data_IF_305600177454
#
_entry.id   IF_305600177454
#
_cell.length_a   1.000
_cell.length_b   1.000
_cell.length_c   1.000
_cell.angle_alpha   90.00
_cell.angle_beta   90.00
_cell.angle_gamma   90.00
#
_symmetry.space_group_name_H-M   'P 1'
#
loop_
_entity.id
_entity.type
_entity.pdbx_description
1 polymer ?
#
# COMPACT_ATOMS: atom_id res chain seq x y z
N UNK A 1 -10.87 -26.94 -7.90
CA UNK A 1 -11.45 -27.13 -6.34
C UNK A 1 -12.14 -25.74 -5.86
N UNK A 2 -13.28 -25.58 -5.16
CA UNK A 2 -14.24 -24.99 -5.18
C UNK A 2 -13.37 -23.79 -4.13
N UNK A 3 -12.61 -24.00 -3.52
CA UNK A 3 -11.23 -23.21 -2.87
C UNK A 3 -10.75 -22.19 -3.51
N UNK A 4 -10.16 -23.18 -4.55
CA UNK A 4 -9.46 -22.32 -5.57
C UNK A 4 -10.25 -21.02 -6.93
N UNK A 5 -11.32 -21.29 -6.83
CA UNK A 5 -12.13 -20.99 -7.20
C UNK A 5 -12.90 -19.25 -6.61
N UNK A 6 -13.52 -19.64 -5.12
CA UNK A 6 -13.67 -18.79 -4.21
C UNK A 6 -12.45 -17.24 -4.41
N UNK A 7 -11.30 -18.21 -3.94
CA UNK A 7 -9.67 -17.08 -4.06
C UNK A 7 -9.92 -16.32 -4.97
N UNK A 8 -10.33 -17.00 -6.47
CA UNK A 8 -10.18 -16.03 -7.79
C UNK A 8 -11.18 -15.07 -7.59
N UNK A 9 -12.71 -15.72 -7.37
CA UNK A 9 -13.88 -14.23 -7.10
C UNK A 9 -13.44 -13.73 -6.31
N UNK A 10 -13.01 -13.52 -4.64
CA UNK A 10 -12.55 -12.84 -3.92
C UNK A 10 -11.30 -11.38 -4.56
N UNK A 11 -10.39 -12.54 -5.42
CA UNK A 11 -9.47 -11.37 -5.98
C UNK A 11 -10.16 -10.55 -7.05
N UNK A 12 -11.40 -10.71 -7.79
CA UNK A 12 -12.05 -10.57 -8.74
C UNK A 12 -13.08 -9.46 -8.05
N UNK A 13 -13.49 -9.44 -7.22
CA UNK A 13 -14.40 -9.02 -6.37
C UNK A 13 -13.08 -7.48 -5.89
N UNK A 14 -11.83 -7.91 -5.32
CA UNK A 14 -11.22 -7.21 -4.76
C UNK A 14 -11.00 -5.85 -5.93
N UNK A 15 -10.23 -6.39 -7.16
CA UNK A 15 -9.96 -5.82 -8.56
C UNK A 15 -11.35 -4.55 -8.61
N UNK A 16 -12.47 -5.10 -8.61
CA UNK A 16 -13.71 -4.12 -9.06
C UNK A 16 -13.88 -3.22 -8.07
N UNK A 17 -13.91 -3.20 -6.85
CA UNK A 17 -13.93 -2.57 -5.70
C UNK A 17 -12.78 -1.64 -5.82
N UNK A 18 -11.50 -1.42 -5.96
CA UNK A 18 -10.66 -0.89 -6.06
C UNK A 18 -10.79 0.47 -7.33
N UNK A 19 -11.32 -0.61 -8.12
CA UNK A 19 -11.68 0.24 -9.62
C UNK A 19 -12.56 1.38 -9.24
N UNK A 20 -13.78 0.73 -8.18
CA UNK A 20 -14.80 1.39 -7.93
C UNK A 20 -14.52 3.13 -7.32
N UNK A 21 -13.49 2.47 -6.14
CA UNK A 21 -13.53 3.47 -5.17
C UNK A 21 -12.03 4.77 -6.03
N UNK A 22 -11.59 4.34 -7.14
CA UNK A 22 -10.64 4.52 -8.22
C UNK A 22 -11.13 5.90 -9.03
N UNK A 23 -12.61 5.90 -9.52
CA UNK A 23 -13.86 6.24 -10.41
C UNK A 23 -13.93 6.99 -9.55
N UNK A 24 -14.55 7.01 -8.09
CA UNK A 24 -15.31 7.75 -6.83
C UNK A 24 -14.04 8.94 -6.80
N UNK A 25 -13.12 8.31 -6.43
CA UNK A 25 -11.86 9.72 -6.37
C UNK A 25 -11.76 10.30 -7.44
N UNK A 26 -11.40 9.99 -9.07
CA UNK A 26 -11.29 11.03 -9.63
C UNK A 26 -12.54 11.53 -10.39
N UNK A 27 -13.49 11.39 -9.98
CA UNK A 27 -14.52 12.55 -9.89
C UNK A 27 -14.55 13.22 -9.17
N UNK A 28 -14.72 13.27 -8.18
CA UNK A 28 -15.01 14.12 -6.45
C UNK A 28 -13.99 14.91 -6.58
N UNK A 29 -12.75 14.52 -7.54
CA UNK A 29 -11.25 15.19 -7.24
C UNK A 29 -10.08 15.73 -7.96
N UNK A 30 -10.68 15.05 -9.40
CA UNK A 30 -9.73 14.91 -10.27
C UNK A 30 -10.61 15.60 -11.63
N UNK A 31 -11.91 15.36 -11.63
CA UNK A 31 -12.90 15.53 -12.82
C UNK A 31 -13.79 16.85 -12.63
N UNK A 32 -13.95 17.06 -11.32
CA UNK A 32 -14.69 18.13 -10.75
C UNK A 32 -13.88 19.63 -11.06
N UNK A 33 -14.79 20.56 -11.83
CA UNK A 33 -14.53 21.72 -11.77
C UNK A 33 -14.61 22.76 -10.78
N UNK A 34 -14.05 22.19 -9.68
CA UNK A 34 -14.18 22.99 -8.16
C UNK A 34 -13.14 23.90 -7.98
N UNK A 35 -13.71 25.33 -7.49
CA UNK A 35 -12.85 25.90 -6.73
C UNK A 35 -12.07 25.87 -4.75
N UNK A 36 -12.98 24.71 -4.86
CA UNK A 36 -12.62 24.65 -3.64
C UNK A 36 -11.65 23.62 -2.69
N UNK A 37 -10.81 23.61 -3.90
CA UNK A 37 -9.41 23.50 -3.50
C UNK A 37 -7.75 24.57 -3.25
N UNK A 38 -7.17 24.09 -2.55
CA UNK A 38 -5.92 24.96 -2.01
C UNK A 38 -4.28 24.27 -2.71
N UNK A 39 -3.85 24.60 -3.22
CA UNK A 39 -2.42 24.30 -3.96
C UNK A 39 -1.34 23.81 -3.28
N UNK A 40 -1.27 22.73 -2.90
CA UNK A 40 -0.21 21.99 -1.87
C UNK A 40 0.68 21.28 -1.89
N UNK A 41 1.06 20.49 -1.40
CA UNK A 41 1.77 19.55 -1.52
C UNK A 41 1.84 18.28 -0.59
N UNK A 42 1.93 17.08 -0.83
CA UNK A 42 1.62 15.79 -0.31
C UNK A 42 2.17 16.12 1.23
N UNK A 43 2.52 16.76 1.52
CA UNK A 43 3.49 17.11 2.98
C UNK A 43 2.36 17.52 3.73
N UNK A 44 1.45 18.19 3.10
CA UNK A 44 -0.12 18.78 3.62
C UNK A 44 -1.13 17.81 4.08
N UNK A 45 -0.74 16.77 3.29
CA UNK A 45 -2.16 15.94 3.99
C UNK A 45 -1.50 14.57 4.72
N UNK A 46 -0.37 13.77 4.32
CA UNK A 46 0.81 12.84 4.60
C UNK A 46 1.96 13.50 5.58
N UNK A 47 2.34 12.58 6.76
CA UNK A 47 3.74 11.89 7.13
C UNK A 47 4.37 11.05 6.77
N UNK A 48 6.02 11.56 5.80
CA UNK A 48 6.65 10.55 4.86
C UNK A 48 7.81 10.03 6.00
N UNK A 49 7.70 8.88 6.10
CA UNK A 49 8.87 8.25 6.68
C UNK A 49 9.15 7.16 5.56
N UNK A 50 11.13 7.54 5.72
CA UNK A 50 11.70 6.83 4.48
C UNK A 50 12.09 5.54 5.44
N UNK A 51 12.19 4.52 4.84
CA UNK A 51 12.57 3.45 5.17
C UNK A 51 14.18 3.25 5.55
N UNK A 52 14.61 1.66 6.64
CA UNK A 52 15.83 2.17 6.71
C UNK A 52 16.11 0.11 7.30
N UNK A 53 17.12 -0.25 6.06
CA UNK A 53 17.06 -1.57 6.27
C UNK A 53 17.92 -1.90 7.90
N UNK A 54 17.36 -2.85 8.92
CA UNK A 54 18.35 -3.41 9.60
C UNK A 54 19.62 -3.97 9.44
N UNK A 55 20.22 -4.36 10.53
CA UNK A 55 21.55 -5.47 10.44
C UNK A 55 20.98 -6.79 9.51
N UNK A 56 21.56 -7.02 8.83
CA UNK A 56 20.95 -8.54 7.81
C UNK A 56 21.40 -9.81 8.65
N UNK A 57 22.25 -9.84 10.25
CA UNK A 57 22.36 -10.42 11.21
C UNK A 57 21.09 -10.73 12.13
N UNK A 58 20.15 -9.55 11.92
CA UNK A 58 18.76 -9.77 12.32
C UNK A 58 17.89 -10.25 11.83
N UNK A 59 17.76 -10.39 10.76
CA UNK A 59 16.69 -10.98 9.93
C UNK A 59 16.74 -12.55 10.17
N UNK A 60 14.73 -12.78 10.37
CA UNK A 60 15.06 -14.30 10.56
C UNK A 60 13.40 -14.62 9.34
N UNK A 61 13.13 -15.85 8.51
CA UNK A 61 11.64 -16.35 8.24
C UNK A 61 11.14 -17.13 9.63
N UNK A 62 11.43 -17.53 10.79
CA UNK A 62 10.71 -17.82 12.12
C UNK A 62 9.58 -16.98 13.00
N UNK A 63 9.35 -15.79 12.08
CA UNK A 63 8.35 -15.27 12.44
C UNK A 63 8.99 -14.39 14.12
N UNK A 64 10.51 -14.61 14.42
CA UNK A 64 10.61 -13.87 15.74
C UNK A 64 11.06 -12.73 15.43
N UNK A 65 10.14 -11.43 16.49
CA UNK A 65 10.11 -9.83 15.97
C UNK A 65 9.40 -8.67 15.18
N UNK A 66 9.63 -8.14 14.75
CA UNK A 66 8.78 -7.47 13.74
C UNK A 66 8.80 -7.79 12.37
N UNK A 67 7.75 -7.79 11.33
CA UNK A 67 7.57 -8.00 10.72
C UNK A 67 8.20 -7.36 9.31
N UNK A 68 9.09 -7.33 8.43
CA UNK A 68 9.98 -6.90 7.62
C UNK A 68 10.30 -6.88 6.37
N UNK A 69 9.56 -5.30 5.78
CA UNK A 69 9.78 -5.31 4.25
C UNK A 69 10.95 -4.85 3.76
N UNK A 70 11.55 -5.42 3.32
CA UNK A 70 13.16 -4.78 2.68
C UNK A 70 12.58 -3.75 1.16
N UNK A 71 11.82 -4.08 0.56
CA UNK A 71 11.47 -3.25 -0.94
C UNK A 71 10.04 -4.21 -1.24
N UNK A 72 9.45 -3.92 -2.67
CA UNK A 72 8.71 -4.36 -3.53
C UNK A 72 8.12 -5.49 -3.42
N UNK A 73 9.77 -6.27 -2.49
CA UNK A 73 9.61 -7.81 -3.75
C UNK A 73 8.29 -8.63 -3.10
N UNK A 74 8.02 -8.32 -1.59
CA UNK A 74 6.65 -8.81 -1.20
C UNK A 74 5.54 -8.67 -1.23
N UNK A 75 5.01 -7.12 -2.51
CA UNK A 75 3.80 -6.61 -2.51
C UNK A 75 3.18 -7.64 -3.36
N UNK A 76 1.80 -7.63 -2.45
CA UNK A 76 0.61 -8.23 -3.09
C UNK A 76 -0.67 -7.43 -3.82
N UNK A 77 -1.45 -7.65 -4.32
CA UNK A 77 -2.30 -6.94 -4.95
C UNK A 77 -2.75 -5.59 -4.14
N UNK A 78 -3.06 -5.67 -2.66
CA UNK A 78 -3.04 -4.81 -1.95
C UNK A 78 -2.52 -4.66 -0.35
N UNK A 79 -2.09 -5.94 0.48
CA UNK A 79 -1.60 -6.17 1.27
C UNK A 79 0.20 -6.84 1.08
N UNK A 80 1.11 -6.39 1.73
CA UNK A 80 2.60 -7.47 1.17
C UNK A 80 2.14 -8.96 1.88
N UNK A 81 2.99 -9.45 1.09
CA UNK A 81 3.33 -11.31 2.12
C UNK A 81 4.48 -10.91 2.91
N UNK A 82 3.92 -11.37 4.42
CA UNK A 82 4.83 -11.95 5.24
C UNK A 82 6.06 -12.73 4.86
N UNK A 83 7.19 -12.56 5.19
CA UNK A 83 8.47 -13.61 4.71
C UNK A 83 9.35 -13.60 5.70
N UNK A 84 9.58 -12.31 5.98
CA UNK A 84 10.66 -11.66 6.89
C UNK A 84 10.57 -11.15 7.95
N UNK A 85 10.98 -10.73 9.13
CA UNK A 85 11.39 -10.26 10.14
C UNK A 85 12.63 -10.14 10.66
N UNK A 86 12.11 -9.04 11.57
CA UNK A 86 13.85 -8.65 11.99
C UNK A 86 13.29 -8.54 13.65
N UNK A 87 15.03 -8.61 14.42
CA UNK A 87 15.01 -8.61 15.81
C UNK A 87 15.02 -7.18 16.13
N UNK A 88 15.71 -6.12 14.91
CA UNK A 88 16.30 -5.08 15.22
C UNK A 88 15.46 -3.92 14.80
N UNK A 89 14.25 -3.78 14.88
CA UNK A 89 13.49 -2.53 13.94
C UNK A 89 13.91 -1.19 14.00
N UNK A 90 14.03 -0.54 12.70
CA UNK A 90 14.44 0.80 12.45
C UNK A 90 13.69 1.68 12.24
N UNK A 91 13.21 1.61 11.20
CA UNK A 91 11.67 2.19 10.39
C UNK A 91 10.56 1.57 10.40
N UNK A 92 10.02 2.49 11.39
CA UNK A 92 8.39 1.82 11.07
C UNK A 92 6.81 2.37 10.59
N UNK A 93 6.61 1.36 10.15
CA UNK A 93 5.09 1.61 9.66
C UNK A 93 3.80 1.45 10.37
N UNK A 94 2.71 2.05 10.36
CA UNK A 94 1.91 1.42 11.39
C UNK A 94 0.67 0.63 10.05
N UNK A 95 -0.28 0.00 10.47
CA UNK A 95 -1.39 -0.77 10.31
C UNK A 95 -2.09 0.69 8.98
N UNK A 96 -2.54 0.46 7.76
CA UNK A 96 -3.28 1.38 6.73
C UNK A 96 -2.20 2.78 6.57
N UNK A 97 -0.89 2.35 6.61
CA UNK A 97 -0.33 3.22 6.00
C UNK A 97 -0.02 2.64 4.18
N UNK A 98 0.01 4.01 3.88
CA UNK A 98 0.67 3.63 1.83
C UNK A 98 2.23 3.39 2.24
N UNK A 99 2.44 2.19 2.16
CA UNK A 99 3.90 1.57 1.41
C UNK A 99 4.50 2.29 -0.14
N UNK A 100 4.98 2.82 -0.49
CA UNK A 100 5.79 3.14 -1.87
C UNK A 100 7.09 2.56 -1.85
N UNK A 101 6.98 2.21 -3.28
CA UNK A 101 8.44 1.74 -3.50
C UNK A 101 9.68 3.06 -4.23
N UNK A 102 10.33 3.08 -3.40
CA UNK A 102 10.90 4.58 -3.53
C UNK A 102 12.41 4.50 -3.87
N UNK A 103 12.83 2.93 -5.00
CA UNK A 103 13.73 3.15 -5.86
C UNK A 103 13.48 1.89 -6.56
N UNK A 104 13.41 2.08 -7.96
CA UNK A 104 13.14 1.72 -9.37
C UNK A 104 12.79 0.35 -9.06
N UNK A 105 11.88 -0.20 -9.83
CA UNK A 105 10.95 0.37 -9.92
C UNK A 105 9.99 1.29 -9.08
N UNK A 106 10.25 2.64 -8.67
CA UNK A 106 9.54 3.92 -7.85
C UNK A 106 7.94 3.92 -8.38
N UNK A 107 7.18 3.94 -7.41
CA UNK A 107 5.74 4.22 -7.64
C UNK A 107 4.76 3.19 -7.69
N UNK A 108 5.77 1.44 -7.49
CA UNK A 108 4.41 0.43 -6.52
C UNK A 108 4.01 0.72 -5.24
N UNK A 109 2.80 0.88 -5.08
CA UNK A 109 1.62 0.90 -4.38
C UNK A 109 1.37 -0.29 -3.13
N UNK A 110 1.62 -0.16 -2.37
CA UNK A 110 0.83 -0.76 -1.18
C UNK A 110 0.14 -0.76 0.09
N UNK A 111 -0.35 -1.29 0.88
CA UNK A 111 -0.45 -0.74 2.68
C UNK A 111 0.13 -1.68 3.61
N UNK A 112 0.08 -1.11 4.54
CA UNK A 112 0.38 -1.85 5.46
C UNK A 112 -0.49 -2.69 6.46
N UNK A 113 -0.43 -3.86 6.50
CA UNK A 113 -1.83 -4.88 6.86
C UNK A 113 -1.48 -4.39 8.35
N UNK A 114 -0.44 -4.61 9.29
CA UNK A 114 -0.22 -4.25 10.35
C UNK A 114 0.98 -3.45 10.34
N UNK A 115 1.48 -3.04 11.89
CA UNK A 115 2.80 -2.41 11.95
C UNK A 115 4.04 -3.25 11.70
N UNK A 116 4.63 -2.84 10.91
CA UNK A 116 6.04 -3.52 10.17
C UNK A 116 6.52 -3.22 10.43
N UNK A 117 8.65 -3.46 10.01
CA UNK A 117 9.66 -2.36 9.72
C UNK A 117 9.71 -2.29 8.22
N UNK A 118 9.96 -1.27 7.79
CA UNK A 118 10.30 -1.16 6.45
C UNK A 118 12.23 -1.00 5.85
N UNK A 119 12.37 -0.98 4.87
CA UNK A 119 13.81 -1.13 5.13
C UNK A 119 14.23 -0.20 3.44
N UNK A 120 15.29 0.11 2.79
CA UNK A 120 15.58 0.97 2.05
C UNK A 120 15.07 1.10 0.78
N UNK A 121 14.31 -0.19 0.76
CA UNK A 121 13.30 -0.06 -0.66
C UNK A 121 12.01 0.80 -0.54
N UNK A 122 11.67 1.36 0.18
CA UNK A 122 10.39 1.85 0.95
C UNK A 122 10.55 3.25 1.82
N UNK A 123 9.21 3.79 1.11
CA UNK A 123 8.43 4.85 2.38
C UNK A 123 7.21 4.25 3.08
N UNK A 124 6.97 5.04 3.75
CA UNK A 124 5.62 4.86 4.88
C UNK A 124 4.58 6.14 4.33
N UNK A 125 3.90 6.35 4.24
CA UNK A 125 2.74 7.35 3.85
C UNK A 125 1.84 7.52 4.62
N UNK A 126 1.83 8.26 5.83
CA UNK A 126 1.00 8.17 6.42
C UNK A 126 0.13 9.69 6.96
N UNK A 127 -1.47 9.19 6.51
CA UNK A 127 -2.49 10.46 6.95
C UNK A 127 -2.60 11.08 8.05
N UNK A 128 -2.14 12.96 7.80
CA UNK A 128 -2.15 13.55 9.54
C UNK A 128 -3.34 13.61 9.56
N UNK A 129 -4.56 13.40 8.98
CA UNK A 129 -5.59 13.58 9.40
C UNK A 129 -6.95 12.05 9.57
N UNK A 130 -6.22 11.00 9.41
CA UNK A 130 -6.78 9.58 9.69
C UNK A 130 -7.61 9.08 8.67
N UNK A 131 -7.38 10.14 7.37
CA UNK A 131 -8.14 9.83 6.05
C UNK A 131 -7.23 8.77 5.04
N UNK A 132 -7.30 7.18 5.25
CA UNK A 132 -5.67 6.34 4.80
C UNK A 132 -6.61 6.49 3.90
N UNK A 133 -7.80 5.95 3.12
CA UNK A 133 -8.29 5.70 1.92
C UNK A 133 -8.13 6.92 1.04
N UNK A 134 -8.27 7.95 1.52
CA UNK A 134 -7.60 9.43 1.08
C UNK A 134 -6.68 9.08 -0.02
N UNK A 135 -5.88 9.68 1.19
CA UNK A 135 -4.29 8.99 1.00
C UNK A 135 -3.72 8.00 -0.21
N UNK A 136 -4.27 6.72 0.00
CA UNK A 136 -3.94 5.76 -0.69
C UNK A 136 -4.39 5.99 -1.99
N UNK A 137 -5.36 6.72 -2.30
CA UNK A 137 -6.30 6.85 -3.44
C UNK A 137 -5.77 8.19 -4.40
N UNK A 138 -4.94 8.97 -3.71
CA UNK A 138 -4.45 10.28 -4.17
C UNK A 138 -2.90 9.42 -4.38
N UNK A 139 -2.12 8.59 -4.16
CA UNK A 139 -0.96 8.08 -4.45
C UNK A 139 -1.46 7.35 -5.68
N UNK A 140 -2.10 6.55 -5.92
CA UNK A 140 -2.83 5.99 -7.19
C UNK A 140 -2.69 6.89 -8.12
N UNK A 141 -3.46 8.18 -8.28
CA UNK A 141 -3.64 9.51 -8.52
C UNK A 141 -2.06 9.95 -9.50
N UNK A 142 -1.20 10.10 -7.97
CA UNK A 142 -0.19 10.36 -8.56
C UNK A 142 1.11 9.29 -9.07
N UNK A 143 0.45 8.27 -9.69
CA UNK A 143 1.45 7.43 -9.92
C UNK A 143 2.09 7.57 -11.27
N UNK A 144 1.75 8.43 -12.27
CA UNK A 144 2.29 9.09 -13.52
C UNK A 144 3.66 9.93 -13.29
N UNK A 145 3.13 10.52 -12.30
CA UNK A 145 4.31 11.39 -11.78
C UNK A 145 5.41 11.17 -11.10
N UNK A 146 5.00 10.16 -10.23
CA UNK A 146 6.05 8.74 -9.90
C UNK A 146 6.94 8.57 -10.77
N UNK A 147 6.63 7.75 -12.02
CA UNK A 147 7.47 7.23 -12.74
C UNK A 147 8.45 8.29 -13.41
N UNK A 148 8.13 9.49 -13.34
CA UNK A 148 9.20 10.15 -13.81
C UNK A 148 10.77 9.67 -12.82
N UNK A 149 10.52 9.07 -11.60
CA UNK A 149 11.69 9.32 -10.84
C UNK A 149 12.16 7.52 -11.44
N UNK A 150 12.02 6.55 -12.41
CA UNK A 150 12.22 6.01 -12.75
C UNK A 150 13.90 5.61 -13.34
N UNK A 151 14.21 6.73 -13.71
CA UNK A 151 15.55 6.90 -14.68
C UNK A 151 15.50 6.96 -16.18
N UNK A 152 15.79 7.27 -16.83
CA UNK A 152 16.76 7.05 -18.01
C UNK A 152 17.74 5.75 -18.75
N UNK A 153 18.15 4.71 -19.25
CA UNK A 153 18.79 4.08 -19.50
C UNK A 153 19.09 3.55 -18.21
N UNK A 154 20.71 2.97 -17.91
CA UNK A 154 21.68 2.68 -16.96
C UNK A 154 21.41 2.94 -15.86
N UNK A 155 20.61 4.43 -15.55
CA UNK A 155 20.80 4.94 -13.86
C UNK A 155 19.28 4.24 -13.32
N UNK A 156 19.45 3.40 -12.37
CA UNK A 156 18.43 3.47 -11.48
C UNK A 156 17.74 4.64 -10.83
N UNK A 157 16.52 5.02 -10.96
CA UNK A 157 16.02 5.41 -10.18
C UNK A 157 15.29 5.44 -8.71
N UNK A 158 15.26 6.74 -8.40
CA UNK A 158 15.12 6.38 -6.57
C UNK A 158 14.43 8.22 -6.37
N UNK A 159 13.51 8.23 -5.71
CA UNK A 159 12.92 8.87 -4.73
C UNK A 159 13.13 9.31 -3.46
N UNK A 160 13.81 10.52 -3.03
CA UNK A 160 14.08 10.71 -1.94
C UNK A 160 12.29 11.47 -1.17
N UNK A 161 13.03 11.89 0.25
CA UNK A 161 11.98 12.14 1.40
C UNK A 161 11.39 13.69 0.58
N UNK A 162 12.07 14.56 0.68
CA UNK A 162 11.78 15.75 0.05
C UNK A 162 11.94 15.98 -1.21
N UNK A 163 11.80 15.37 -2.45
CA UNK A 163 11.13 15.30 -3.28
C UNK A 163 9.51 14.99 -3.23
N UNK A 164 9.69 13.26 -2.36
CA UNK A 164 8.16 13.00 -2.36
C UNK A 164 7.35 14.21 -1.29
N UNK A 165 7.82 14.70 -0.33
CA UNK A 165 6.87 15.79 0.42
C UNK A 165 6.65 16.82 -0.72
N UNK A 166 7.37 17.46 -1.65
CA UNK A 166 7.25 18.75 -2.36
C UNK A 166 6.47 18.24 -3.45
N UNK A 167 5.77 16.75 -3.55
CA UNK A 167 4.94 16.59 -5.12
C UNK A 167 3.73 17.49 -4.97
N UNK A 168 3.00 18.28 -5.60
CA UNK A 168 2.23 19.21 -5.83
C UNK A 168 1.10 18.85 -5.84
N UNK A 169 0.06 18.76 -5.06
CA UNK A 169 -1.27 18.29 -5.04
C UNK A 169 -2.33 19.12 -4.85
N UNK A 170 -3.49 18.94 -5.25
CA UNK A 170 -4.56 19.91 -4.93
C UNK A 170 -5.31 19.56 -3.62
N UNK A 171 -5.07 20.04 -2.30
CA UNK A 171 -5.75 19.97 -1.17
C UNK A 171 -7.29 20.03 -0.94
N UNK A 172 -8.09 19.07 -0.94
CA UNK A 172 -9.11 19.30 -1.29
C UNK A 172 -10.15 19.75 0.13
N UNK A 173 -11.09 20.74 0.26
CA UNK A 173 -11.82 21.01 2.10
C UNK A 173 -11.49 19.45 2.75
N UNK A 174 -11.80 19.68 3.88
CA UNK A 174 -11.86 18.67 5.33
C UNK A 174 -13.12 17.69 4.75
N UNK A 175 -14.48 18.46 4.38
CA UNK A 175 -15.67 18.13 4.33
C UNK A 175 -15.91 17.00 2.96
N UNK A 176 -15.24 17.24 1.78
CA UNK A 176 -15.23 16.83 0.81
C UNK A 176 -13.98 15.54 1.31
N UNK A 177 -12.73 15.46 1.95
CA UNK A 177 -12.12 13.92 2.55
C UNK A 177 -13.05 13.11 3.24
N UNK A 178 -13.87 13.79 4.26
CA UNK A 178 -14.72 13.18 4.85
C UNK A 178 -15.63 12.67 4.06
N UNK A 179 -16.71 12.73 3.40
CA UNK A 179 -17.22 12.66 2.17
C UNK A 179 -16.64 11.10 1.29
N UNK A 180 -15.34 11.50 0.66
CA UNK A 180 -14.80 10.01 0.42
C UNK A 180 -14.64 9.40 1.40
N UNK A 181 -13.80 9.60 1.94
CA UNK A 181 -13.38 8.95 3.63
C UNK A 181 -14.30 7.32 3.56
N UNK A 182 -15.96 8.08 3.76
CA UNK A 182 -16.96 7.53 4.41
C UNK A 182 -17.38 6.51 3.40
N UNK A 183 -17.53 6.68 2.01
CA UNK A 183 -17.79 5.69 0.79
C UNK A 183 -16.40 4.99 0.78
N UNK A 184 -15.24 5.44 0.76
CA UNK A 184 -13.92 4.33 0.31
C UNK A 184 -13.19 3.65 1.37
N UNK A 185 -13.52 4.14 2.74
CA UNK A 185 -12.92 3.16 3.61
C UNK A 185 -13.88 2.19 3.61
N UNK A 186 -15.21 1.76 3.69
CA UNK A 186 -15.80 0.39 3.82
C UNK A 186 -15.91 -0.11 2.50
N UNK A 187 -15.21 0.20 1.56
CA UNK A 187 -14.66 -0.57 0.74
C UNK A 187 -13.25 -0.83 0.57
N UNK A 188 -12.32 -0.10 1.50
CA UNK A 188 -11.06 -0.85 1.29
C UNK A 188 -11.52 -1.58 2.87
N UNK A 189 -12.19 -1.80 3.90
CA UNK A 189 -12.08 -2.79 4.68
C UNK A 189 -12.88 -4.35 3.72
N UNK A 190 -13.80 -3.95 3.14
CA UNK A 190 -14.47 -5.54 2.17
C UNK A 190 -12.54 -5.78 1.74
N UNK A 191 -11.98 -4.86 0.57
CA UNK A 191 -10.42 -5.55 0.29
C UNK A 191 -10.09 -6.22 1.50
N UNK A 192 -10.23 -6.01 2.54
CA UNK A 192 -9.37 -6.28 3.39
C UNK A 192 -9.92 -7.67 4.06
N UNK A 193 -11.12 -7.53 4.52
CA UNK A 193 -11.75 -9.23 4.60
C UNK A 193 -11.55 -9.79 3.92
N UNK A 194 -11.65 -9.72 2.29
CA UNK A 194 -11.64 -10.79 1.06
C UNK A 194 -10.21 -11.17 1.32
N UNK A 195 -9.07 -10.42 1.70
CA UNK A 195 -7.35 -10.70 1.86
C UNK A 195 -7.75 -11.78 2.93
N UNK A 196 -8.04 -11.87 4.14
CA UNK A 196 -7.60 -12.82 5.11
C UNK A 196 -8.45 -13.60 4.81
N UNK A 197 -9.56 -14.06 4.11
CA UNK A 197 -10.55 -15.16 3.66
C UNK A 197 -10.00 -15.45 2.81
N UNK A 198 -8.83 -15.31 1.86
CA UNK A 198 -7.99 -15.56 0.85
C UNK A 198 -6.70 -16.34 1.64
N UNK A 199 -6.16 -15.97 2.49
CA UNK A 199 -4.60 -16.04 3.19
C UNK A 199 -5.12 -17.24 4.60
N UNK A 200 -6.79 -16.88 4.75
CA UNK A 200 -7.43 -18.79 5.17
C UNK A 200 -7.80 -19.75 4.48
N UNK A 201 -7.89 -19.34 2.94
CA UNK A 201 -8.18 -20.63 2.22
C UNK A 201 -6.94 -21.12 1.71
N UNK A 202 -6.04 -20.54 1.24
CA UNK A 202 -5.00 -20.77 1.14
C UNK A 202 -3.70 -21.48 2.29
N UNK A 203 -4.14 -21.53 3.35
CA UNK A 203 -3.79 -22.27 3.95
C UNK A 203 -4.19 -23.77 4.40
N UNK A 204 -5.77 -23.58 4.46
CA UNK A 204 -6.44 -24.92 4.72
C UNK A 204 -6.07 -25.80 3.12
N UNK A 205 -6.40 -24.89 1.94
CA UNK A 205 -5.78 -25.69 0.43
C UNK A 205 -4.51 -26.21 0.52
N UNK A 206 -3.26 -25.19 1.16
CA UNK A 206 -2.12 -26.19 1.08
C UNK A 206 -1.67 -27.36 2.44
N UNK A 207 -2.55 -27.31 3.34
CA UNK A 207 -2.37 -28.25 4.11
C UNK A 207 -3.45 -30.07 3.98
N UNK A 208 -4.70 -29.26 2.56
CA UNK A 208 -5.12 -30.58 2.43
C UNK A 208 -4.49 -31.39 1.14
N UNK A 209 -3.62 -30.89 0.73
CA UNK A 209 -2.86 -31.05 -0.87
C UNK A 209 -2.21 -32.02 -0.65
N UNK A 210 -1.10 -32.34 0.82
CA UNK A 210 -0.16 -33.30 1.10
C UNK A 210 -1.09 -34.71 0.97
N UNK A 211 -2.15 -34.25 2.27
CA UNK A 211 -3.04 -35.87 2.25
C UNK A 211 -3.25 -35.86 1.04
N UNK A 212 -4.03 -35.52 -0.04
CA UNK A 212 -4.83 -36.37 -0.93
C UNK A 212 -3.98 -36.95 -1.89
N UNK A 213 -2.41 -36.29 -2.22
CA UNK A 213 -1.96 -36.92 -2.61
C UNK A 213 -0.85 -37.55 -2.27
N UNK A 214 -1.12 -38.06 -0.89
CA UNK A 214 -0.34 -39.52 -0.30
C UNK A 214 -1.41 -40.66 0.00
N UNK A 215 -2.56 -40.58 -0.10
CA UNK A 215 -3.68 -41.34 -0.82
C UNK A 215 -4.04 -42.33 -1.56
#
# INVERSE_FOLDING_TARGET
SSISEKIRCNAKVNDNLQQQAMALYAEMFLNSSNNDVTSGTLSDIAVITMGQSPSGSSYNEDGVGEVFYQGRAEFGFRFPKRRLFTTEPKRMAVAGDVLLSVRAPVGDLNMAYERCCIGRGLGAIHSKTGHSSFVLYTMFALRSQLNVFNGEGTVFGSINRDALNAIPIDVPLVTKIDQFEAVAHPIDELIRTNYEENCRLEAIRNSLLPKLMSG
#
